data_IF_488028532051
#
_entry.id   IF_488028532051
#
_cell.length_a   1.000
_cell.length_b   1.000
_cell.length_c   1.000
_cell.angle_alpha   90.00
_cell.angle_beta   90.00
_cell.angle_gamma   90.00
#
_symmetry.space_group_name_H-M   'P 1'
#
loop_
_entity.id
_entity.type
_entity.pdbx_description
1 polymer ?
#
# COMPACT_ATOMS: atom_id res chain seq x y z
N UNK A 1 30.96 -49.92 38.09
CA UNK A 1 29.34 -50.47 38.21
C UNK A 1 28.21 -49.35 38.93
N UNK A 2 27.98 -48.52 38.22
CA UNK A 2 26.18 -48.89 38.19
C UNK A 2 25.26 -49.32 39.23
N UNK A 3 24.44 -48.49 39.16
CA UNK A 3 23.20 -48.34 39.96
C UNK A 3 21.89 -47.78 38.92
N UNK A 4 21.37 -47.63 37.85
CA UNK A 4 20.55 -47.24 37.16
C UNK A 4 19.46 -46.62 37.41
N UNK A 5 19.23 -44.98 37.86
CA UNK A 5 17.83 -44.71 37.86
C UNK A 5 17.34 -44.12 36.70
N UNK A 6 16.49 -44.83 35.56
CA UNK A 6 15.81 -44.41 34.96
C UNK A 6 14.82 -43.04 35.56
N UNK A 7 14.80 -41.82 35.13
CA UNK A 7 13.57 -41.22 35.33
C UNK A 7 12.57 -41.89 34.13
N UNK A 8 11.18 -41.76 34.27
CA UNK A 8 9.93 -41.63 33.46
C UNK A 8 10.38 -40.41 32.17
N UNK A 9 10.02 -41.10 30.91
CA UNK A 9 10.30 -39.71 29.84
C UNK A 9 8.68 -39.27 30.34
N UNK A 10 8.95 -38.12 30.80
CA UNK A 10 8.02 -37.15 31.38
C UNK A 10 6.77 -37.13 29.60
N UNK A 11 5.67 -37.65 30.08
CA UNK A 11 4.37 -37.57 29.34
C UNK A 11 4.48 -36.49 29.18
N UNK A 12 4.72 -36.25 27.47
CA UNK A 12 4.41 -34.43 26.86
C UNK A 12 3.07 -34.79 26.39
N UNK A 13 2.41 -34.00 27.08
CA UNK A 13 1.03 -33.30 26.89
C UNK A 13 0.99 -33.39 25.27
N UNK A 14 -0.34 -34.44 25.01
CA UNK A 14 -0.47 -34.42 23.80
C UNK A 14 -0.61 -33.23 23.18
N UNK A 15 -0.56 -32.10 22.33
CA UNK A 15 -0.51 -31.21 22.11
C UNK A 15 -2.14 -30.98 20.98
N UNK A 16 -2.75 -30.71 21.44
CA UNK A 16 -4.11 -30.92 20.81
C UNK A 16 -3.97 -30.36 19.52
N UNK A 17 -4.34 -30.73 18.06
CA UNK A 17 -4.37 -29.59 17.09
C UNK A 17 -5.84 -29.68 16.31
N UNK A 18 -6.08 -28.79 15.83
CA UNK A 18 -7.14 -28.93 14.71
C UNK A 18 -6.56 -28.77 13.20
N UNK A 19 -7.13 -29.88 12.75
CA UNK A 19 -6.99 -29.99 11.40
C UNK A 19 -8.16 -29.33 10.50
N UNK A 20 -7.33 -28.64 9.69
CA UNK A 20 -9.00 -28.06 8.89
C UNK A 20 -8.46 -28.81 7.08
N UNK A 21 -9.47 -29.24 6.76
CA UNK A 21 -9.37 -29.69 5.54
C UNK A 21 -9.36 -28.66 4.51
N UNK A 22 -8.77 -28.15 3.44
CA UNK A 22 -9.21 -27.66 2.04
C UNK A 22 -9.43 -28.06 1.07
N UNK A 23 -9.86 -29.54 0.77
CA UNK A 23 -9.70 -30.01 -0.57
C UNK A 23 -10.89 -29.32 -1.42
N UNK A 24 -11.81 -28.65 -1.01
CA UNK A 24 -12.97 -27.99 -1.86
C UNK A 24 -12.64 -26.56 -1.94
N UNK A 25 -11.19 -25.83 -1.14
CA UNK A 25 -11.21 -24.52 -1.79
C UNK A 25 -10.80 -24.42 -3.19
N UNK A 26 -11.14 -23.62 -4.31
CA UNK A 26 -10.56 -23.45 -5.72
C UNK A 26 -10.03 -22.12 -5.59
N UNK A 27 -10.04 -21.13 -4.85
CA UNK A 27 -9.26 -19.76 -4.60
C UNK A 27 -8.79 -19.43 -3.34
N UNK A 28 -7.80 -18.92 -3.08
CA UNK A 28 -7.80 -18.24 -1.55
C UNK A 28 -7.18 -16.89 -2.03
N UNK A 29 -7.69 -16.02 -1.90
CA UNK A 29 -7.58 -14.49 -1.87
C UNK A 29 -7.52 -13.65 -0.43
N UNK A 30 -7.06 -12.56 -0.46
CA UNK A 30 -6.45 -11.96 1.05
C UNK A 30 -7.64 -12.06 1.99
N UNK A 31 -9.37 -12.37 1.93
CA UNK A 31 -10.76 -12.69 2.83
C UNK A 31 -10.11 -14.14 3.25
N UNK A 32 -9.59 -15.19 2.18
CA UNK A 32 -9.65 -16.52 2.47
C UNK A 32 -8.49 -16.31 3.59
N UNK A 33 -6.71 -15.76 3.60
CA UNK A 33 -5.51 -16.01 4.05
C UNK A 33 -6.21 -14.69 5.29
N UNK A 34 -7.00 -14.14 5.73
CA UNK A 34 -7.51 -13.78 6.43
C UNK A 34 -8.33 -14.67 7.74
N UNK A 35 -9.06 -15.61 6.87
CA UNK A 35 -9.78 -16.39 7.93
C UNK A 35 -9.30 -17.41 8.40
N UNK A 36 -7.87 -17.91 7.52
CA UNK A 36 -6.88 -18.88 8.04
C UNK A 36 -5.86 -18.49 9.18
N UNK A 37 -6.12 -17.45 9.28
CA UNK A 37 -5.34 -16.27 10.39
C UNK A 37 -5.96 -16.40 11.43
N UNK A 38 -7.07 -16.12 11.46
CA UNK A 38 -7.97 -15.77 12.35
C UNK A 38 -8.53 -17.33 13.05
N UNK A 39 -8.71 -18.55 12.48
CA UNK A 39 -8.73 -19.90 12.82
C UNK A 39 -7.56 -19.85 13.50
N UNK A 40 -5.56 -19.67 13.18
CA UNK A 40 -4.78 -19.64 14.09
C UNK A 40 -5.22 -19.24 15.19
N UNK A 41 -5.21 -17.79 15.09
CA UNK A 41 -5.18 -17.12 16.27
C UNK A 41 -6.50 -17.45 17.45
N UNK A 42 -7.52 -18.13 16.88
CA UNK A 42 -8.38 -18.86 17.76
C UNK A 42 -7.49 -20.24 18.08
N UNK A 43 -7.28 -21.14 17.47
CA UNK A 43 -6.65 -22.57 18.50
C UNK A 43 -5.33 -21.60 19.42
N UNK A 44 -4.88 -20.61 18.95
CA UNK A 44 -3.21 -20.61 19.89
C UNK A 44 -3.90 -19.87 21.57
N UNK A 45 -4.92 -19.24 21.42
CA UNK A 45 -6.35 -19.19 22.19
C UNK A 45 -6.23 -20.07 23.16
N UNK A 46 -6.85 -21.28 22.52
CA UNK A 46 -7.27 -22.38 22.91
C UNK A 46 -6.04 -23.05 23.32
N UNK A 47 -4.88 -22.79 23.38
CA UNK A 47 -3.48 -23.67 23.39
C UNK A 47 -3.40 -24.83 22.17
N UNK A 48 -4.57 -24.89 21.57
CA UNK A 48 -3.98 -26.04 19.99
C UNK A 48 -2.91 -25.63 19.12
N UNK A 49 -2.59 -26.24 18.63
CA UNK A 49 -2.01 -26.09 17.21
C UNK A 49 -2.93 -26.65 15.63
N UNK A 50 -2.66 -25.72 14.77
CA UNK A 50 -3.25 -25.42 13.50
C UNK A 50 -2.48 -26.44 12.80
N UNK A 51 -3.23 -27.31 11.92
CA UNK A 51 -2.12 -27.79 10.80
C UNK A 51 -3.51 -28.22 9.60
N UNK A 52 -3.18 -27.38 8.47
CA UNK A 52 -3.99 -27.49 7.07
C UNK A 52 -3.94 -28.81 6.54
N UNK A 53 -5.04 -29.59 6.05
CA UNK A 53 -4.68 -31.06 5.36
C UNK A 53 -5.41 -30.37 3.79
N UNK A 54 -5.06 -31.54 3.02
CA UNK A 54 -5.62 -31.66 1.39
C UNK A 54 -5.45 -30.36 0.72
N UNK A 55 -4.31 -29.71 1.43
CA UNK A 55 -4.35 -28.16 0.46
C UNK A 55 -4.13 -28.18 -1.11
N UNK A 56 -4.75 -27.74 -1.94
CA UNK A 56 -4.86 -27.37 -3.05
C UNK A 56 -3.79 -26.98 -3.92
N UNK A 57 -3.19 -27.26 -4.78
CA UNK A 57 -1.53 -26.69 -5.04
C UNK A 57 -1.64 -25.45 -5.32
N UNK A 58 -3.09 -24.98 -6.01
CA UNK A 58 -2.96 -23.34 -5.95
C UNK A 58 -2.78 -22.65 -4.98
N UNK A 59 -3.66 -23.20 -3.75
CA UNK A 59 -3.06 -22.35 -2.42
C UNK A 59 -2.06 -22.68 -1.86
N UNK A 60 -1.32 -23.39 -2.06
CA UNK A 60 -0.45 -23.79 -1.48
C UNK A 60 0.84 -23.09 -2.53
N UNK A 61 0.71 -22.61 -3.33
CA UNK A 61 1.38 -21.44 -4.07
C UNK A 61 1.62 -20.32 -3.35
N UNK A 62 0.16 -19.49 -3.19
CA UNK A 62 0.00 -18.37 -2.37
C UNK A 62 0.22 -18.64 -1.00
N UNK A 63 -0.02 -19.44 -0.37
CA UNK A 63 0.52 -19.79 0.94
C UNK A 63 1.99 -19.53 1.01
N UNK A 64 2.88 -19.97 -0.16
CA UNK A 64 4.52 -19.82 -0.23
C UNK A 64 4.83 -18.59 -0.13
N UNK A 65 3.90 -17.84 -1.31
CA UNK A 65 4.42 -16.11 -1.31
C UNK A 65 4.07 -15.58 -0.12
N UNK A 66 2.76 -15.78 0.49
CA UNK A 66 2.23 -15.09 2.04
C UNK A 66 2.87 -15.52 3.15
N UNK A 67 4.05 -16.13 3.05
CA UNK A 67 4.89 -17.28 4.22
C UNK A 67 3.88 -17.75 5.19
N UNK A 68 2.72 -18.00 4.95
CA UNK A 68 1.74 -18.94 5.37
C UNK A 68 2.24 -20.32 5.54
N UNK A 69 3.25 -21.07 4.99
CA UNK A 69 3.68 -22.42 4.72
C UNK A 69 4.90 -22.70 5.56
N UNK A 70 4.98 -21.46 6.32
CA UNK A 70 6.46 -21.25 7.53
C UNK A 70 6.07 -22.13 9.09
N UNK A 71 6.70 -22.97 9.04
CA UNK A 71 6.32 -23.92 10.35
C UNK A 71 5.87 -23.29 11.89
N UNK A 72 6.32 -21.76 11.81
CA UNK A 72 6.03 -21.00 12.74
C UNK A 72 5.24 -20.24 12.58
N UNK A 73 4.01 -20.46 11.86
CA UNK A 73 2.71 -20.44 11.39
C UNK A 73 1.82 -21.00 11.88
N UNK A 74 2.01 -22.59 11.15
CA UNK A 74 1.37 -23.72 11.44
C UNK A 74 2.31 -24.70 12.33
N UNK A 75 1.93 -25.27 13.13
CA UNK A 75 2.52 -26.39 13.72
C UNK A 75 2.47 -27.61 13.63
N UNK A 76 2.45 -28.06 12.56
CA UNK A 76 2.07 -29.66 12.39
C UNK A 76 2.17 -29.43 10.46
N UNK A 77 2.75 -30.31 10.30
CA UNK A 77 3.17 -31.14 8.77
C UNK A 77 2.42 -32.45 9.00
N UNK A 78 1.20 -32.16 8.30
CA UNK A 78 0.17 -33.54 8.29
C UNK A 78 1.29 -34.69 7.14
N UNK A 79 2.18 -35.55 7.90
CA UNK A 79 2.26 -36.88 7.29
C UNK A 79 1.16 -37.26 7.43
N UNK A 80 0.74 -37.81 6.24
CA UNK A 80 -0.39 -39.10 5.70
C UNK A 80 -1.06 -39.60 6.79
N UNK A 81 -2.27 -39.79 7.82
CA UNK A 81 -2.37 -40.49 8.58
C UNK A 81 -4.11 -40.34 8.36
N UNK A 82 -4.97 -41.68 8.27
CA UNK A 82 -5.98 -41.61 7.81
C UNK A 82 -7.21 -41.39 8.53
N UNK A 83 -8.85 -41.22 8.18
CA UNK A 83 -9.66 -40.67 8.96
C UNK A 83 -9.94 -41.50 10.10
N UNK A 84 -9.93 -40.98 11.59
CA UNK A 84 -10.29 -41.35 12.49
C UNK A 84 -10.40 -40.03 13.58
N UNK A 85 -9.67 -38.76 13.73
CA UNK A 85 -9.77 -37.89 14.52
C UNK A 85 -10.30 -36.53 14.00
N UNK A 86 -11.19 -36.18 13.07
CA UNK A 86 -11.74 -35.20 13.08
C UNK A 86 -13.28 -34.76 14.10
N UNK A 87 -13.47 -33.81 14.63
CA UNK A 87 -14.21 -33.07 15.64
C UNK A 87 -15.35 -32.71 14.41
N UNK A 88 -16.48 -33.26 14.62
CA UNK A 88 -17.56 -31.78 13.21
C UNK A 88 -18.04 -30.31 13.31
N UNK A 89 -17.70 -29.46 12.58
CA UNK A 89 -17.87 -28.27 12.37
C UNK A 89 -19.59 -27.68 12.63
N UNK A 90 -20.05 -27.00 13.10
CA UNK A 90 -21.72 -26.30 13.68
C UNK A 90 -22.28 -25.85 12.34
N UNK A 91 -23.07 -26.18 11.74
CA UNK A 91 -24.23 -25.91 10.61
C UNK A 91 -24.32 -24.43 10.75
N UNK A 92 -24.42 -23.93 9.45
CA UNK A 92 -25.33 -22.40 9.13
C UNK A 92 -25.76 -22.48 7.83
N UNK A 93 -26.54 -22.36 6.69
CA UNK A 93 -27.38 -22.51 5.77
C UNK A 93 -26.68 -21.41 4.39
N UNK A 94 -26.52 -21.68 3.57
CA UNK A 94 -26.06 -21.07 2.12
C UNK A 94 -27.22 -21.66 1.20
N UNK A 95 -27.74 -20.60 0.78
CA UNK A 95 -28.80 -21.25 -0.84
C UNK A 95 -27.74 -21.88 -2.11
N UNK A 96 -28.68 -22.93 -2.69
CA UNK A 96 -27.94 -23.92 -3.79
C UNK A 96 -28.10 -22.88 -5.14
N UNK A 97 -27.01 -23.47 -5.64
CA UNK A 97 -27.06 -23.11 -7.31
C UNK A 97 -27.61 -24.42 -8.23
N UNK A 98 -27.86 -23.57 -9.08
CA UNK A 98 -27.80 -24.28 -10.23
C UNK A 98 -27.42 -23.64 -11.36
N UNK A 99 -26.61 -24.00 -12.60
CA UNK A 99 -27.31 -25.94 -12.88
C UNK A 99 -26.45 -25.26 -14.50
N UNK A 100 -25.43 -25.39 -14.64
CA UNK A 100 -24.63 -25.40 -16.88
C UNK A 100 -25.21 -26.29 -17.26
N UNK A 101 -25.63 -25.91 -18.80
CA UNK A 101 -25.73 -26.57 -19.73
C UNK A 101 -25.29 -25.76 -21.06
N UNK A 102 -24.32 -26.27 -21.63
CA UNK A 102 -23.30 -25.80 -22.80
C UNK A 102 -24.37 -26.42 -24.19
N UNK A 103 -24.74 -26.65 -25.38
CA UNK A 103 -23.75 -26.63 -26.36
C UNK A 103 -23.00 -25.82 -27.39
N UNK A 104 -21.98 -26.34 -28.01
CA UNK A 104 -21.24 -26.05 -29.12
C UNK A 104 -21.57 -25.09 -30.27
N UNK A 105 -20.50 -24.30 -31.07
CA UNK A 105 -20.67 -24.72 -32.58
C UNK A 105 -20.24 -23.52 -33.35
N UNK A 106 -19.13 -23.45 -33.97
CA UNK A 106 -18.95 -22.76 -35.44
C UNK A 106 -17.61 -22.48 -35.86
N UNK A 107 -16.78 -22.71 -36.86
CA UNK A 107 -15.19 -22.74 -36.83
C UNK A 107 -15.57 -21.42 -37.65
N UNK A 108 -14.12 -20.32 -38.03
CA UNK A 108 -14.17 -19.40 -39.31
C UNK A 108 -13.05 -19.85 -40.65
N UNK A 109 -13.65 -20.03 -41.67
CA UNK A 109 -12.94 -19.97 -43.04
C UNK A 109 -11.55 -19.21 -42.75
N UNK A 110 -10.47 -19.61 -43.95
CA UNK A 110 -9.83 -18.83 -44.57
C UNK A 110 -9.51 -18.74 -45.80
N UNK A 111 -8.59 -17.40 -46.21
CA UNK A 111 -7.61 -17.09 -46.93
C UNK A 111 -8.73 -16.11 -48.40
N UNK A 112 -8.26 -15.51 -49.59
CA UNK A 112 -6.87 -14.97 -49.72
C UNK A 112 -6.60 -13.61 -49.66
N UNK A 113 -5.04 -13.10 -49.79
CA UNK A 113 -4.37 -11.57 -50.27
C UNK A 113 -4.07 -11.81 -51.98
N UNK A 114 -3.86 -10.98 -52.35
CA UNK A 114 -2.78 -10.52 -52.80
C UNK A 114 -2.31 -9.29 -53.22
N UNK A 115 -0.91 -9.07 -53.17
CA UNK A 115 0.00 -8.55 -54.10
C UNK A 115 1.37 -7.62 -53.77
N UNK A 116 2.14 -8.20 -53.88
CA UNK A 116 3.03 -6.79 -53.85
C UNK A 116 3.18 -5.89 -54.61
N UNK A 117 4.54 -4.78 -53.79
CA UNK A 117 5.32 -3.83 -54.96
C UNK A 117 6.15 -3.64 -54.54
N UNK A 118 7.53 -3.78 -55.37
CA UNK A 118 8.58 -3.41 -55.35
C UNK A 118 9.00 -1.77 -55.52
N UNK A 119 9.42 -1.19 -54.41
CA UNK A 119 10.32 -0.03 -54.34
C UNK A 119 11.66 -0.11 -54.81
N UNK A 120 12.48 0.22 -55.83
CA UNK A 120 14.10 0.79 -56.04
C UNK A 120 14.01 1.59 -55.71
N UNK A 121 15.69 1.77 -55.02
CA UNK A 121 16.30 3.47 -54.64
C UNK A 121 16.59 4.33 -55.96
N UNK A 122 16.58 5.10 -55.72
CA UNK A 122 17.94 5.96 -56.48
C UNK A 122 18.78 6.32 -55.80
N UNK A 123 19.64 7.00 -56.80
CA UNK A 123 21.32 6.83 -56.91
C UNK A 123 22.02 7.87 -55.92
N UNK A 124 23.28 7.16 -55.66
CA UNK A 124 24.85 8.14 -55.38
C UNK A 124 24.90 9.21 -56.01
N UNK A 125 25.17 10.37 -55.00
CA UNK A 125 25.39 11.55 -55.14
C UNK A 125 27.20 11.80 -54.14
N UNK A 126 27.80 12.16 -55.06
CA UNK A 126 29.64 12.43 -54.63
C UNK A 126 29.54 12.88 -53.08
N UNK A 127 30.80 11.96 -52.51
CA UNK A 127 31.93 12.57 -51.42
C UNK A 127 31.58 13.83 -51.13
N UNK A 128 31.99 13.60 -49.73
CA UNK A 128 33.13 14.83 -49.03
C UNK A 128 33.47 14.01 -47.80
N UNK A 129 34.56 13.54 -47.72
CA UNK A 129 35.28 12.84 -46.24
C UNK A 129 34.89 13.76 -45.32
N UNK A 130 34.82 13.54 -44.05
CA UNK A 130 34.89 14.43 -42.95
C UNK A 130 35.86 13.99 -42.06
N UNK A 131 36.42 14.09 -42.09
CA UNK A 131 38.34 14.51 -41.27
C UNK A 131 37.85 13.72 -39.87
N UNK A 132 38.93 12.57 -38.94
CA UNK A 132 38.30 12.03 -38.15
C UNK A 132 38.25 13.07 -37.01
N UNK A 133 37.80 13.01 -35.98
CA UNK A 133 37.90 14.02 -34.77
C UNK A 133 38.98 13.52 -33.73
N UNK A 134 39.87 14.73 -33.65
CA UNK A 134 41.12 14.38 -32.56
C UNK A 134 40.37 13.96 -31.37
N UNK A 135 41.18 12.97 -31.26
CA UNK A 135 40.91 12.37 -30.00
C UNK A 135 41.30 12.92 -28.32
N UNK A 136 40.48 13.90 -28.24
CA UNK A 136 40.25 14.43 -27.29
C UNK A 136 39.70 13.58 -25.85
N UNK A 137 40.55 12.69 -25.46
CA UNK A 137 40.35 11.59 -24.30
C UNK A 137 40.27 12.62 -23.02
N UNK A 138 39.08 13.89 -22.77
CA UNK A 138 38.35 14.08 -21.70
C UNK A 138 38.02 12.79 -21.16
N UNK A 139 39.55 12.34 -19.79
CA UNK A 139 38.95 11.48 -18.62
C UNK A 139 37.73 11.81 -18.29
N UNK A 140 36.92 11.30 -18.25
CA UNK A 140 36.02 10.82 -17.78
C UNK A 140 35.73 10.41 -16.39
N UNK A 141 35.43 11.30 -15.34
CA UNK A 141 35.82 10.57 -13.49
C UNK A 141 34.68 9.68 -13.63
N UNK A 142 34.78 8.35 -12.69
CA UNK A 142 33.61 7.49 -12.69
C UNK A 142 32.59 8.43 -11.95
N UNK A 143 32.83 9.28 -11.47
CA UNK A 143 31.58 10.31 -10.78
C UNK A 143 30.71 11.28 -11.53
N UNK A 144 31.67 10.85 -12.67
CA UNK A 144 30.70 11.59 -14.43
C UNK A 144 28.96 10.84 -14.44
N UNK A 145 29.39 9.52 -14.60
CA UNK A 145 28.82 8.67 -14.86
C UNK A 145 27.27 8.24 -14.24
N UNK A 146 26.99 9.19 -12.79
CA UNK A 146 25.94 8.62 -12.41
C UNK A 146 25.20 10.22 -11.92
N UNK A 147 25.36 11.66 -12.72
CA UNK A 147 24.82 12.69 -12.69
C UNK A 147 23.55 12.69 -13.90
N UNK A 148 22.38 11.93 -13.47
CA UNK A 148 21.91 12.66 -14.44
C UNK A 148 21.29 14.00 -14.63
N UNK A 149 21.34 14.65 -15.86
CA UNK A 149 20.69 15.65 -16.01
C UNK A 149 19.73 16.87 -15.66
N UNK A 150 18.60 15.28 -14.74
CA UNK A 150 17.79 15.51 -14.61
C UNK A 150 17.00 15.99 -13.29
N UNK A 151 16.19 17.06 -12.75
CA UNK A 151 16.30 17.10 -11.36
C UNK A 151 15.36 16.00 -10.43
N UNK A 152 15.96 15.38 -9.34
CA UNK A 152 15.73 14.32 -8.53
C UNK A 152 13.93 14.43 -8.35
N UNK A 153 13.65 13.14 -8.28
CA UNK A 153 12.08 13.29 -8.14
C UNK A 153 11.50 11.85 -7.05
N UNK A 154 10.75 12.97 -6.29
CA UNK A 154 9.70 12.31 -5.54
C UNK A 154 8.65 12.00 -6.35
N UNK A 155 8.05 10.29 -5.69
CA UNK A 155 6.28 10.58 -6.01
C UNK A 155 5.69 10.28 -4.62
N UNK A 156 4.52 10.28 -4.42
CA UNK A 156 3.63 9.86 -3.36
C UNK A 156 2.52 9.50 -3.61
N UNK A 157 2.16 8.49 -3.25
CA UNK A 157 0.92 7.96 -4.07
C UNK A 157 0.16 7.55 -2.51
N UNK A 158 -1.16 8.14 -2.70
CA UNK A 158 -2.19 8.66 -1.92
C UNK A 158 -3.33 7.46 -2.26
N UNK A 159 -4.55 7.31 -1.63
CA UNK A 159 -5.47 6.59 -1.39
C UNK A 159 -6.69 8.12 -1.59
N UNK A 160 -6.76 9.31 -1.55
CA UNK A 160 -7.66 10.27 -1.25
C UNK A 160 -7.32 11.71 -1.14
N UNK A 161 -8.13 12.37 -1.37
CA UNK A 161 -8.09 13.89 -1.38
C UNK A 161 -7.60 14.70 0.68
N UNK A 162 -6.56 14.61 0.99
CA UNK A 162 -6.19 14.77 2.29
C UNK A 162 -4.89 13.82 2.85
N UNK A 163 -4.70 13.02 2.17
CA UNK A 163 -3.91 12.20 3.00
C UNK A 163 -2.43 12.91 2.59
N UNK A 164 -2.22 13.33 1.51
CA UNK A 164 -0.73 13.62 1.34
C UNK A 164 -0.58 14.93 2.30
N UNK A 165 -1.34 15.51 3.01
CA UNK A 165 -1.39 16.94 3.98
C UNK A 165 -0.69 16.12 5.24
N UNK A 166 -1.56 14.75 5.31
CA UNK A 166 -1.44 14.25 6.82
C UNK A 166 -0.48 13.39 6.77
N UNK A 167 0.03 12.75 5.97
CA UNK A 167 1.04 11.55 5.82
C UNK A 167 2.05 11.92 5.39
N UNK A 168 2.12 12.78 4.46
CA UNK A 168 4.09 13.12 3.62
C UNK A 168 4.01 14.76 3.30
N UNK A 169 2.78 15.63 3.70
CA UNK A 169 3.01 17.23 3.23
C UNK A 169 4.27 17.76 3.98
N UNK A 170 4.58 17.43 4.82
CA UNK A 170 6.00 18.13 5.18
C UNK A 170 7.04 17.71 4.59
N UNK A 171 7.54 16.36 3.81
CA UNK A 171 8.55 16.05 3.00
C UNK A 171 8.26 16.33 1.78
N UNK A 172 7.00 16.87 0.85
CA UNK A 172 6.32 17.11 -0.22
C UNK A 172 6.86 19.12 -0.31
N UNK A 173 6.68 19.61 0.92
CA UNK A 173 7.08 20.63 1.12
C UNK A 173 8.61 20.93 0.64
N UNK A 174 9.09 20.32 1.81
CA UNK A 174 10.62 20.16 1.89
C UNK A 174 11.22 19.81 0.65
N UNK A 175 11.07 18.50 0.17
CA UNK A 175 11.95 18.61 -1.65
C UNK A 175 11.34 19.39 -2.27
N UNK A 176 9.94 20.20 -2.18
CA UNK A 176 10.09 21.12 -3.05
C UNK A 176 10.78 22.42 -3.17
N UNK A 177 11.33 22.79 -1.79
CA UNK A 177 11.61 23.75 -1.56
C UNK A 177 13.34 23.86 -1.88
N UNK A 178 13.88 22.25 -1.93
CA UNK A 178 15.03 22.00 -2.20
C UNK A 178 15.31 21.78 -3.92
N UNK A 179 14.48 22.34 -4.36
CA UNK A 179 14.77 21.70 -6.26
C UNK A 179 14.36 20.57 -6.46
N UNK A 180 13.56 19.46 -5.58
CA UNK A 180 13.43 18.08 -6.18
C UNK A 180 12.01 18.29 -6.89
N UNK A 181 11.98 17.47 -7.75
CA UNK A 181 10.41 17.51 -8.61
C UNK A 181 9.48 16.72 -7.94
N UNK A 182 8.28 17.05 -7.11
CA UNK A 182 7.35 16.13 -6.42
C UNK A 182 5.90 16.30 -7.25
N UNK A 183 5.49 14.41 -7.51
CA UNK A 183 4.38 14.41 -7.60
C UNK A 183 3.72 13.49 -6.27
N UNK A 184 2.16 14.57 -6.86
CA UNK A 184 1.41 13.30 -6.17
C UNK A 184 0.44 12.78 -7.06
N UNK A 185 0.34 11.42 -6.56
CA UNK A 185 -0.62 10.34 -7.23
C UNK A 185 -1.81 10.21 -6.12
N UNK A 186 -3.02 10.66 -6.40
CA UNK A 186 -4.19 10.73 -5.69
C UNK A 186 -5.26 9.52 -6.54
N UNK A 187 -5.68 8.32 -5.70
CA UNK A 187 -6.03 7.37 -6.21
C UNK A 187 -7.61 7.41 -6.80
N UNK A 188 -8.24 8.01 -5.63
CA UNK A 188 -9.91 7.77 -5.61
C UNK A 188 -10.16 9.69 -5.88
N UNK A 189 -11.29 9.28 -6.02
CA UNK A 189 -12.53 10.87 -5.88
C UNK A 189 -12.58 11.95 -4.36
N UNK A 190 -12.77 10.56 -3.81
CA UNK A 190 -12.81 10.74 -2.31
C UNK A 190 -14.42 11.18 -1.93
N UNK A 191 -15.05 10.50 -2.57
CA UNK A 191 -16.38 10.69 -2.92
C UNK A 191 -17.06 10.12 -1.77
N UNK A 192 -16.96 8.96 -0.71
CA UNK A 192 -16.94 8.95 0.36
C UNK A 192 -16.82 10.06 1.64
N UNK A 193 -16.04 11.05 1.27
CA UNK A 193 -15.82 11.75 2.36
C UNK A 193 -16.86 12.92 3.01
N UNK A 194 -16.63 13.50 3.49
CA UNK A 194 -17.94 14.68 4.42
C UNK A 194 -18.05 15.46 3.58
N UNK A 195 -19.60 15.62 3.69
CA UNK A 195 -20.43 16.40 2.37
C UNK A 195 -20.00 18.27 3.05
N UNK A 196 -21.08 18.60 2.55
CA UNK A 196 -21.07 19.94 2.56
C UNK A 196 -21.73 20.58 4.11
N UNK A 197 -21.18 21.06 5.15
CA UNK A 197 -21.80 21.22 6.49
C UNK A 197 -21.62 20.09 7.01
N UNK A 198 -20.23 19.14 7.21
CA UNK A 198 -20.38 17.99 7.45
C UNK A 198 -21.43 16.98 7.73
N UNK A 199 -22.09 16.86 6.54
CA UNK A 199 -23.06 15.74 6.22
C UNK A 199 -22.52 13.56 5.78
N UNK A 200 -22.63 13.60 6.49
CA UNK A 200 -22.32 11.88 6.44
C UNK A 200 -22.60 11.05 5.43
N UNK A 201 -21.38 10.08 4.91
CA UNK A 201 -21.74 9.52 3.82
C UNK A 201 -22.95 8.69 4.50
N UNK A 202 -24.23 8.53 3.75
CA UNK A 202 -25.15 7.36 3.70
C UNK A 202 -26.25 8.35 4.88
N UNK A 203 -25.91 9.63 5.23
CA UNK A 203 -27.10 10.41 5.45
C UNK A 203 -28.07 11.52 4.34
N UNK A 204 -29.51 11.68 4.58
CA UNK A 204 -30.04 12.11 3.55
C UNK A 204 -29.50 13.62 3.42
N UNK A 205 -29.25 13.94 2.12
CA UNK A 205 -28.84 15.15 1.24
C UNK A 205 -26.89 15.15 1.60
N UNK A 206 -26.15 13.94 1.89
CA UNK A 206 -24.82 13.26 1.11
C UNK A 206 -25.14 13.02 -0.62
N UNK A 207 -23.97 13.92 -1.00
CA UNK A 207 -24.26 13.48 -2.57
C UNK A 207 -22.98 13.28 -3.18
N UNK A 208 -22.52 12.08 -3.56
CA UNK A 208 -21.15 11.82 -3.69
C UNK A 208 -20.46 12.56 -4.86
N UNK A 209 -20.93 12.64 -5.58
CA UNK A 209 -20.63 13.59 -7.26
C UNK A 209 -20.27 15.27 -6.68
N UNK A 210 -20.84 15.85 -5.53
CA UNK A 210 -20.67 16.87 -5.26
C UNK A 210 -19.49 17.33 -4.06
N UNK A 211 -19.41 16.17 -3.76
CA UNK A 211 -18.25 15.45 -2.37
C UNK A 211 -17.02 15.47 -2.99
N UNK A 212 -17.11 14.96 -3.96
CA UNK A 212 -15.74 14.37 -4.94
C UNK A 212 -15.56 16.13 -5.57
N UNK A 213 -16.25 17.00 -6.23
CA UNK A 213 -16.02 18.13 -6.87
C UNK A 213 -14.99 19.55 -5.77
N UNK A 214 -16.06 18.73 -4.48
CA UNK A 214 -15.14 19.77 -3.53
C UNK A 214 -14.15 19.58 -3.14
N UNK A 215 -14.18 17.92 -2.80
CA UNK A 215 -12.41 17.41 -2.20
C UNK A 215 -11.66 17.70 -3.78
N UNK A 216 -12.00 17.72 -4.90
CA UNK A 216 -10.63 17.66 -5.80
C UNK A 216 -10.12 19.15 -5.81
N UNK A 217 -11.15 20.37 -5.70
CA UNK A 217 -10.72 21.93 -5.71
C UNK A 217 -9.79 21.90 -3.95
N UNK A 218 -10.10 21.12 -3.22
CA UNK A 218 -9.56 21.31 -1.58
C UNK A 218 -8.16 20.64 -1.86
N UNK A 219 -7.82 19.51 -2.56
CA UNK A 219 -6.44 18.57 -2.43
C UNK A 219 -5.79 19.70 -3.57
N UNK A 220 -6.08 20.33 -4.84
CA UNK A 220 -5.78 21.58 -5.92
C UNK A 220 -5.19 22.48 -4.79
N UNK A 221 -5.84 23.26 -4.55
CA UNK A 221 -5.39 23.95 -3.33
C UNK A 221 -4.38 24.02 -2.03
N UNK A 222 -4.41 22.31 -1.62
CA UNK A 222 -3.28 21.75 -0.45
C UNK A 222 -2.01 21.24 -1.97
N UNK A 223 -2.28 21.15 -2.57
CA UNK A 223 -1.08 20.83 -3.50
C UNK A 223 -0.40 22.24 -3.68
N UNK A 224 -0.82 22.99 -4.23
CA UNK A 224 -0.85 24.74 -4.51
C UNK A 224 0.29 25.63 -3.05
N UNK A 225 -0.29 24.90 -1.69
CA UNK A 225 0.23 25.08 -0.38
C UNK A 225 1.39 24.29 -0.48
N UNK A 226 1.56 23.29 -0.74
CA UNK A 226 2.90 22.17 -0.53
C UNK A 226 3.63 22.58 -1.80
N UNK A 227 3.13 23.09 -2.87
CA UNK A 227 4.81 23.14 -3.89
C UNK A 227 4.46 22.14 -4.51
N UNK A 228 3.88 21.23 -4.81
CA UNK A 228 3.58 19.89 -5.09
C UNK A 228 3.59 20.63 -6.94
N UNK A 229 4.81 19.71 -8.04
CA UNK A 229 4.99 20.06 -8.95
C UNK A 229 4.11 19.19 -10.11
N UNK A 230 3.62 18.32 -9.61
CA UNK A 230 2.36 17.24 -10.69
C UNK A 230 1.44 16.72 -9.53
N UNK A 231 0.41 16.97 -10.21
CA UNK A 231 -0.81 16.20 -9.49
C UNK A 231 -1.26 15.48 -9.93
N UNK A 232 -1.47 13.96 -10.20
CA UNK A 232 -2.07 13.05 -10.69
C UNK A 232 -2.96 12.07 -10.22
N UNK A 233 -4.23 12.03 -10.99
CA UNK A 233 -5.45 11.66 -10.13
C UNK A 233 -5.78 10.76 -11.31
N UNK A 234 -6.07 9.37 -10.64
CA UNK A 234 -7.02 8.34 -11.26
C UNK A 234 -8.23 8.03 -11.24
N UNK A 235 -8.71 9.17 -10.81
CA UNK A 235 -10.41 9.13 -10.49
C UNK A 235 -11.02 7.73 -10.53
N UNK A 236 -10.46 6.86 -9.35
CA UNK A 236 -11.31 5.67 -9.17
C UNK A 236 -11.99 6.48 -8.18
N UNK A 237 -13.47 5.17 -8.07
CA UNK A 237 -14.41 5.62 -6.76
C UNK A 237 -13.95 5.35 -5.26
N UNK A 238 -14.24 5.94 -4.36
CA UNK A 238 -13.98 5.92 -3.32
C UNK A 238 -14.87 4.70 -2.51
N UNK A 239 -14.07 4.17 -1.96
CA UNK A 239 -14.70 3.09 -1.56
C UNK A 239 -15.61 2.68 -0.48
N UNK A 240 -15.17 3.48 0.35
CA UNK A 240 -15.26 3.93 1.75
C UNK A 240 -14.39 3.39 3.08
N UNK A 241 -14.83 3.15 3.95
CA UNK A 241 -14.81 1.98 5.04
C UNK A 241 -15.22 0.52 4.79
N UNK A 242 -13.46 0.00 5.60
CA UNK A 242 -13.77 -1.52 4.93
C UNK A 242 -15.47 -1.90 6.36
N UNK A 243 -15.89 -2.85 5.01
CA UNK A 243 -17.33 -3.81 4.94
C UNK A 243 -18.36 -2.61 4.63
N UNK A 244 -17.95 -1.31 3.99
CA UNK A 244 -19.36 -0.69 3.53
C UNK A 244 -19.96 -1.02 2.12
N UNK A 245 -21.08 -0.74 1.86
CA UNK A 245 -21.44 -1.41 0.59
C UNK A 245 -20.77 -0.45 -0.69
N UNK A 246 -20.66 0.59 -0.25
CA UNK A 246 -19.39 1.27 -1.48
C UNK A 246 -18.36 0.30 -1.86
N UNK A 247 -17.51 -0.66 -0.68
CA UNK A 247 -16.49 -1.65 -1.22
C UNK A 247 -17.25 -2.89 -2.22
N UNK A 248 -18.40 -3.37 -2.26
CA UNK A 248 -19.26 -3.48 -3.37
C UNK A 248 -19.81 -3.00 -4.04
N UNK A 249 -19.33 -1.84 -4.69
CA UNK A 249 -19.92 -1.06 -5.67
C UNK A 249 -19.50 -0.87 -6.94
N UNK A 250 -19.90 -1.17 -8.12
CA UNK A 250 -19.17 -1.36 -9.43
C UNK A 250 -17.89 -0.02 -9.48
N UNK A 251 -16.70 -0.06 -9.95
CA UNK A 251 -15.86 0.73 -10.14
C UNK A 251 -15.27 1.67 -8.93
N UNK A 252 -15.36 0.31 -7.31
CA UNK A 252 -15.02 1.03 -6.28
C UNK A 252 -13.46 0.56 -6.31
N UNK A 253 -12.70 1.37 -5.96
CA UNK A 253 -10.69 1.37 -6.04
C UNK A 253 -10.76 0.12 -5.26
N UNK A 254 -11.26 -0.47 -4.56
CA UNK A 254 -10.96 -1.64 -3.57
C UNK A 254 -10.73 -3.10 -4.22
N UNK A 255 -12.09 -2.96 -5.39
CA UNK A 255 -12.34 -4.13 -6.05
C UNK A 255 -11.82 -4.06 -7.61
N UNK A 256 -10.74 -2.57 -8.02
CA UNK A 256 -10.41 -2.76 -8.92
C UNK A 256 -9.30 -3.86 -9.55
N UNK A 257 -9.22 -4.11 -10.06
CA UNK A 257 -8.15 -5.51 -10.46
C UNK A 257 -6.95 -4.68 -10.46
N UNK A 258 -5.89 -5.23 -9.43
CA UNK A 258 -4.29 -4.86 -9.20
C UNK A 258 -3.58 -4.48 -10.40
N UNK A 259 -3.91 -5.63 -11.40
CA UNK A 259 -3.11 -5.24 -13.01
C UNK A 259 -3.46 -4.02 -13.31
N UNK A 260 -4.88 -3.69 -13.44
CA UNK A 260 -5.50 -3.08 -14.31
C UNK A 260 -4.81 -1.13 -13.21
N UNK A 261 -4.92 -1.50 -12.54
CA UNK A 261 -4.44 -0.10 -11.54
C UNK A 261 -2.62 0.28 -11.55
N UNK A 262 -2.33 -1.19 -11.26
CA UNK A 262 -1.02 -0.96 -11.58
C UNK A 262 -0.31 -0.50 -12.84
N UNK A 263 -1.20 -1.26 -14.00
CA UNK A 263 -0.52 -0.80 -15.63
C UNK A 263 -0.71 0.98 -15.74
N UNK A 264 -1.79 1.43 -15.06
CA UNK A 264 -2.28 3.21 -14.95
C UNK A 264 -1.02 3.79 -14.48
N UNK A 265 -0.59 3.34 -13.39
CA UNK A 265 0.79 3.72 -12.46
C UNK A 265 2.16 3.63 -12.87
N UNK A 266 2.20 2.17 -13.69
CA UNK A 266 3.75 2.07 -14.62
C UNK A 266 4.04 2.90 -15.57
N UNK A 267 2.82 3.48 -15.89
CA UNK A 267 2.79 4.98 -17.08
C UNK A 267 3.43 5.99 -16.18
N UNK A 268 2.88 6.53 -15.20
CA UNK A 268 3.30 7.49 -14.26
C UNK A 268 4.66 7.18 -13.69
N UNK A 269 5.11 6.11 -13.37
CA UNK A 269 6.37 5.39 -12.99
C UNK A 269 7.22 5.81 -13.95
N UNK A 270 6.84 4.97 -15.34
CA UNK A 270 7.68 5.54 -16.72
C UNK A 270 8.11 6.97 -17.32
N UNK A 271 6.82 7.86 -17.14
CA UNK A 271 6.97 9.36 -17.34
C UNK A 271 7.64 9.71 -16.71
N UNK A 272 7.54 10.01 -15.03
CA UNK A 272 8.22 11.20 -14.04
C UNK A 272 9.72 10.35 -13.79
N UNK A 273 10.11 8.89 -13.79
CA UNK A 273 10.95 7.99 -13.65
C UNK A 273 11.33 8.35 -12.16
N UNK A 274 10.86 8.51 -10.86
CA UNK A 274 10.68 8.84 -9.22
C UNK A 274 12.17 7.93 -9.47
N UNK A 275 12.83 8.92 -7.85
CA UNK A 275 14.23 8.30 -7.53
C UNK A 275 13.60 7.68 -6.39
N UNK A 276 12.54 8.44 -5.41
CA UNK A 276 11.82 8.32 -4.24
C UNK A 276 10.61 7.59 -4.63
N UNK A 277 9.99 6.49 -4.14
CA UNK A 277 8.11 6.21 -4.04
C UNK A 277 8.04 6.24 -2.98
N UNK A 278 6.67 6.93 -2.20
CA UNK A 278 5.93 6.48 -0.89
C UNK A 278 4.59 6.32 -1.05
N UNK A 279 3.94 5.30 -0.32
CA UNK A 279 2.92 4.57 -0.52
C UNK A 279 2.44 4.55 1.24
N UNK A 280 1.69 3.20 1.08
CA UNK A 280 1.45 2.79 2.51
C UNK A 280 1.91 1.22 2.96
N UNK A 281 2.04 0.75 4.02
CA UNK A 281 2.27 -0.81 4.45
C UNK A 281 1.30 -1.45 4.04
N UNK A 282 1.48 -2.74 4.02
CA UNK A 282 0.38 -3.95 3.29
C UNK A 282 -1.41 -3.71 4.32
N UNK A 283 -1.06 -2.91 5.23
CA UNK A 283 -1.69 -2.98 6.05
C UNK A 283 -2.67 -1.84 5.64
N UNK A 284 -2.57 -0.62 5.19
CA UNK A 284 -2.95 0.95 4.52
C UNK A 284 -2.66 1.59 5.63
N UNK A 285 -1.94 1.51 6.71
CA UNK A 285 -1.57 2.32 7.96
C UNK A 285 -2.80 1.55 9.02
N UNK A 286 -4.19 1.98 8.85
CA UNK A 286 -5.05 1.74 9.65
C UNK A 286 -6.12 0.88 9.41
N UNK A 287 -5.88 -0.01 7.88
CA UNK A 287 -6.37 -1.11 7.61
C UNK A 287 -8.00 -0.25 6.56
N UNK A 288 -7.34 0.97 6.21
CA UNK A 288 -8.67 1.61 5.15
C UNK A 288 -8.14 0.61 3.28
N UNK A 289 -9.52 -0.04 3.02
CA UNK A 289 -8.76 -0.63 2.11
C UNK A 289 -8.62 0.05 0.93
N UNK A 290 -8.87 1.32 0.50
CA UNK A 290 -8.54 2.43 -0.52
C UNK A 290 -6.38 2.42 -0.03
N UNK A 291 -6.25 2.14 1.05
CA UNK A 291 -5.21 2.77 1.48
C UNK A 291 -3.96 1.75 0.88
N UNK A 292 -4.57 0.42 1.57
CA UNK A 292 -4.11 -1.11 0.96
C UNK A 292 -4.01 -1.29 -0.75
N UNK A 293 -5.16 -0.39 -1.21
CA UNK A 293 -5.16 -0.95 -2.24
C UNK A 293 -3.91 -0.11 -3.60
N UNK A 294 -3.67 1.12 -2.78
CA UNK A 294 -2.61 1.92 -3.45
C UNK A 294 -1.85 1.24 -3.18
N UNK A 295 -1.20 0.98 -2.02
CA UNK A 295 -0.58 -0.44 -1.34
C UNK A 295 -0.17 -1.26 -2.78
N UNK A 296 -0.94 -1.68 -2.84
CA UNK A 296 -0.99 -3.51 -3.85
C UNK A 296 -1.06 -2.58 -5.37
N UNK A 297 -1.56 -1.56 -6.04
CA UNK A 297 -1.30 -1.19 -7.44
C UNK A 297 -0.11 -0.73 -7.46
N UNK A 298 0.64 0.00 -6.17
CA UNK A 298 2.19 0.48 -6.13
C UNK A 298 3.01 -0.53 -6.04
N UNK A 299 3.10 -1.60 -5.34
CA UNK A 299 4.00 -2.59 -5.55
C UNK A 299 4.15 -3.65 -6.70
N UNK A 300 2.88 -3.15 -7.29
CA UNK A 300 2.94 -4.15 -8.48
C UNK A 300 3.44 -3.38 -9.46
N UNK A 301 3.19 -1.80 -9.70
CA UNK A 301 3.45 -1.38 -10.82
C UNK A 301 5.18 -1.02 -10.67
N UNK A 302 5.51 -0.62 -9.64
CA UNK A 302 6.65 -1.00 -9.17
C UNK A 302 7.79 -2.23 -9.90
N UNK A 303 7.20 -3.29 -9.67
CA UNK A 303 7.73 -4.87 -10.04
C UNK A 303 7.46 -4.54 -12.16
N UNK A 304 6.70 -3.70 -12.62
CA UNK A 304 6.90 -3.47 -14.50
C UNK A 304 7.72 -2.80 -14.48
N UNK A 305 8.32 -1.55 -13.73
CA UNK A 305 9.47 -0.16 -14.17
C UNK A 305 10.62 -0.61 -13.86
N UNK A 306 11.31 -0.11 -14.27
CA UNK A 306 12.73 0.21 -14.55
C UNK A 306 13.22 1.64 -14.59
N UNK A 307 14.05 2.23 -14.32
CA UNK A 307 15.47 2.22 -12.80
C UNK A 307 14.27 1.62 -11.69
N UNK A 308 14.41 1.04 -11.19
CA UNK A 308 14.06 0.87 -9.11
C UNK A 308 14.24 1.61 -8.85
N UNK A 309 13.14 2.84 -7.79
CA UNK A 309 13.48 3.87 -7.03
C UNK A 309 13.93 3.13 -5.66
N UNK A 310 14.11 3.73 -4.81
CA UNK A 310 13.85 3.58 -3.15
C UNK A 310 12.60 3.75 -2.89
N UNK A 311 11.95 2.53 -2.25
CA UNK A 311 10.61 2.67 -1.76
C UNK A 311 10.33 2.72 -0.54
N UNK A 312 9.53 3.64 0.30
CA UNK A 312 9.31 3.52 1.46
C UNK A 312 7.44 3.36 1.70
N UNK A 313 7.35 3.11 3.10
CA UNK A 313 5.31 3.16 3.80
C UNK A 313 5.90 3.94 4.43
N UNK A 314 4.86 4.94 4.81
CA UNK A 314 4.81 5.99 5.33
C UNK A 314 3.77 5.40 6.73
N UNK A 315 4.55 5.99 8.12
CA UNK A 315 4.41 5.12 9.19
C UNK A 315 4.31 6.20 10.67
N UNK A 316 3.78 5.77 11.84
CA UNK A 316 4.42 6.24 12.68
C UNK A 316 5.07 5.45 13.92
N UNK A 317 5.39 5.68 14.45
CA UNK A 317 5.98 5.16 15.69
C UNK A 317 5.56 4.72 16.76
N UNK A 318 4.90 3.96 17.69
CA UNK A 318 4.25 4.21 18.82
C UNK A 318 4.77 5.05 19.72
N UNK A 319 5.74 5.19 20.06
CA UNK A 319 5.92 6.96 20.81
C UNK A 319 5.47 8.06 20.23
N UNK A 320 4.75 7.90 18.51
CA UNK A 320 4.29 9.18 18.47
C UNK A 320 3.06 9.02 18.57
N UNK A 321 2.61 7.95 18.31
CA UNK A 321 0.71 7.57 18.50
C UNK A 321 0.50 7.88 19.78
N UNK A 322 1.39 6.87 20.91
CA UNK A 322 1.02 7.42 22.44
C UNK A 322 1.52 9.41 22.52
N UNK A 323 1.96 9.99 21.92
CA UNK A 323 1.99 11.53 22.16
C UNK A 323 1.29 12.23 21.54
N UNK A 324 0.62 12.14 20.32
CA UNK A 324 -0.70 11.87 19.84
C UNK A 324 -1.67 11.78 20.98
N UNK A 325 -1.77 10.32 21.16
CA UNK A 325 -2.83 10.53 22.08
C UNK A 325 -3.27 10.98 23.67
N UNK A 326 -2.21 11.56 23.99
CA UNK A 326 -1.65 12.67 24.82
C UNK A 326 -2.18 13.56 24.63
N UNK A 327 -1.78 14.27 23.57
CA UNK A 327 -2.09 15.58 23.11
C UNK A 327 -4.15 15.41 22.99
N UNK A 328 -4.00 14.35 22.27
CA UNK A 328 -6.14 14.11 21.98
C UNK A 328 -6.39 14.34 23.47
N UNK A 329 -5.96 14.17 24.55
CA UNK A 329 -6.21 13.91 25.69
C UNK A 329 -6.45 15.32 26.71
N UNK A 330 -5.43 15.76 26.12
CA UNK A 330 -4.92 17.33 26.94
C UNK A 330 -6.28 19.12 26.08
N UNK A 331 -6.29 18.31 24.87
CA UNK A 331 -7.59 19.10 24.51
C UNK A 331 -9.09 18.49 23.91
N UNK A 332 -9.35 17.94 24.46
CA UNK A 332 -10.36 17.39 24.31
C UNK A 332 -11.15 16.45 25.33
N UNK A 333 -11.81 17.70 26.24
CA UNK A 333 -13.10 17.37 27.02
C UNK A 333 -14.25 16.44 26.53
N UNK A 334 -14.15 16.38 25.10
CA UNK A 334 -15.10 16.16 24.46
C UNK A 334 -15.16 14.62 23.32
N UNK A 335 -13.50 14.40 23.74
CA UNK A 335 -12.93 12.88 22.84
C UNK A 335 -13.96 12.01 23.64
N UNK A 336 -14.73 11.57 22.75
CA UNK A 336 -15.54 10.18 23.52
C UNK A 336 -14.17 9.66 23.20
N UNK A 337 -14.41 8.92 24.60
CA UNK A 337 -13.03 7.30 24.62
C UNK A 337 -13.59 6.67 23.64
N UNK A 338 -12.63 6.28 22.56
CA UNK A 338 -13.21 4.94 21.54
C UNK A 338 -13.40 3.55 22.78
N UNK A 339 -14.56 3.49 21.85
CA UNK A 339 -14.89 1.85 22.66
C UNK A 339 -13.82 1.20 22.92
N UNK A 340 -13.65 -0.01 23.97
CA UNK A 340 -12.53 -0.75 24.32
C UNK A 340 -12.18 -1.20 23.08
N UNK A 341 -13.09 -1.92 21.88
CA UNK A 341 -12.35 -2.45 20.50
C UNK A 341 -11.70 -1.91 19.54
N UNK A 342 -12.47 -0.39 19.62
CA UNK A 342 -11.57 0.54 19.17
C UNK A 342 -10.02 1.09 19.36
N UNK A 343 -10.51 1.18 21.10
CA UNK A 343 -8.65 1.28 21.30
C UNK A 343 -8.27 0.40 21.67
N UNK A 344 -8.62 -0.79 21.40
CA UNK A 344 -7.54 -1.94 21.05
C UNK A 344 -7.30 -1.87 19.57
N UNK A 345 -7.99 -1.47 18.30
CA UNK A 345 -7.88 -1.24 17.29
C UNK A 345 -6.68 -0.22 17.16
N UNK A 346 -6.85 1.01 17.80
CA UNK A 346 -5.69 2.08 17.79
C UNK A 346 -4.13 1.35 18.12
N UNK A 347 -4.61 0.74 19.62
CA UNK A 347 -3.36 0.17 20.45
C UNK A 347 -2.54 -0.25 19.42
N UNK A 348 -2.96 -1.17 18.08
CA UNK A 348 -2.48 -1.65 17.08
C UNK A 348 -1.69 -0.91 16.27
N UNK A 349 -1.97 0.17 15.84
CA UNK A 349 -1.76 1.23 14.76
C UNK A 349 -0.40 1.74 15.25
N UNK A 350 0.58 1.84 14.13
CA UNK A 350 1.83 1.94 14.01
C UNK A 350 3.18 1.01 14.66
N UNK A 351 4.85 1.11 14.50
CA UNK A 351 5.15 -0.10 14.36
C UNK A 351 6.20 0.64 15.67
N UNK A 352 6.66 -0.18 16.06
CA UNK A 352 7.76 -0.20 17.14
C UNK A 352 9.20 1.03 16.70
N UNK A 353 9.41 1.50 17.29
CA UNK A 353 10.54 2.84 17.47
C UNK A 353 12.03 2.65 16.62
N UNK A 354 12.25 1.25 16.91
CA UNK A 354 13.17 0.43 16.44
C UNK A 354 12.89 -0.09 15.07
N UNK A 355 11.31 -0.29 14.53
CA UNK A 355 11.56 -0.56 13.36
C UNK A 355 11.44 0.80 12.01
N UNK A 356 11.44 1.31 12.42
CA UNK A 356 11.13 2.99 11.73
C UNK A 356 12.98 3.15 11.23
N UNK A 357 12.97 3.03 9.86
CA UNK A 357 14.34 3.00 9.21
C UNK A 357 14.36 4.67 8.99
N UNK A 358 13.46 5.69 9.11
CA UNK A 358 13.59 6.90 8.45
C UNK A 358 12.72 8.17 9.24
N UNK A 359 13.67 8.94 9.27
CA UNK A 359 13.60 9.92 10.39
C UNK A 359 13.18 11.19 9.65
N UNK A 360 12.48 12.31 8.99
CA UNK A 360 12.88 13.32 7.98
C UNK A 360 12.19 14.28 8.94
N UNK A 361 12.96 15.53 9.75
CA UNK A 361 12.25 16.82 10.09
C UNK A 361 12.07 17.80 9.12
N UNK A 362 10.55 17.94 9.34
CA UNK A 362 10.35 18.51 8.66
C UNK A 362 9.66 19.68 9.18
N UNK A 363 10.14 20.25 10.23
CA UNK A 363 9.15 21.36 11.66
C UNK A 363 9.35 22.60 10.75
N UNK A 364 10.42 22.82 9.90
CA UNK A 364 10.66 24.42 9.31
C UNK A 364 9.18 24.53 8.15
N UNK A 365 8.65 23.69 7.97
CA UNK A 365 7.49 23.61 6.76
C UNK A 365 6.03 23.23 7.67
N UNK A 366 5.83 22.49 8.87
CA UNK A 366 5.08 22.40 9.75
C UNK A 366 3.77 23.55 9.61
N UNK A 367 4.58 24.67 9.19
CA UNK A 367 3.49 25.68 9.13
C UNK A 367 2.75 25.75 7.71
N UNK A 368 3.52 25.32 6.77
CA UNK A 368 2.71 24.97 5.76
C UNK A 368 2.09 23.75 5.29
N UNK A 369 2.26 22.71 6.06
CA UNK A 369 1.36 21.54 6.04
C UNK A 369 0.42 21.76 7.24
N UNK A 370 -0.04 22.43 7.81
CA UNK A 370 -0.98 22.90 8.49
C UNK A 370 -1.93 23.84 7.58
N UNK A 371 -1.36 24.52 6.86
CA UNK A 371 -2.29 25.13 5.71
C UNK A 371 -2.78 24.28 4.63
N UNK A 372 -2.08 23.07 3.80
CA UNK A 372 -2.40 22.29 3.58
C UNK A 372 -3.63 21.56 3.91
N UNK A 373 -3.38 20.91 5.63
CA UNK A 373 -4.23 20.15 5.90
C UNK A 373 -5.53 21.15 6.35
N UNK A 374 -5.64 22.24 6.09
CA UNK A 374 -6.83 23.45 6.18
C UNK A 374 -7.26 23.92 5.04
N UNK A 375 -6.53 23.23 4.08
CA UNK A 375 -7.24 23.31 2.24
C UNK A 375 -8.26 22.56 2.63
N UNK A 376 -8.29 21.36 3.34
CA UNK A 376 -8.98 20.20 3.32
C UNK A 376 -10.52 20.10 4.60
N UNK A 377 -10.90 21.64 4.11
CA UNK A 377 -12.25 22.60 5.01
C UNK A 377 -13.21 21.75 5.11
N UNK A 378 -13.56 20.61 4.15
CA UNK A 378 -14.58 19.21 4.47
C UNK A 378 -14.50 18.66 5.54
N UNK A 379 -13.41 17.74 5.57
CA UNK A 379 -12.87 16.72 6.03
C UNK A 379 -12.95 17.11 7.49
N UNK A 380 -14.06 16.50 8.27
CA UNK A 380 -14.17 16.83 9.84
C UNK A 380 -13.00 16.59 11.05
N UNK A 381 -12.60 15.04 10.15
CA UNK A 381 -11.40 14.82 11.06
C UNK A 381 -9.89 15.86 11.16
N UNK A 382 -10.02 16.35 9.97
CA UNK A 382 -9.11 17.44 10.09
C UNK A 382 -8.93 18.60 11.21
N UNK A 383 -10.46 18.99 11.29
CA UNK A 383 -10.25 20.11 12.16
C UNK A 383 -9.81 19.80 13.73
N UNK A 384 -10.08 18.99 13.83
CA UNK A 384 -8.78 18.14 15.57
C UNK A 384 -7.43 19.16 15.29
N UNK A 385 -6.80 18.97 14.70
CA UNK A 385 -5.48 19.76 14.05
C UNK A 385 -5.71 20.92 13.47
N UNK A 386 -6.55 21.52 13.35
CA UNK A 386 -6.48 22.73 13.22
C UNK A 386 -6.81 23.61 14.32
N UNK A 387 -7.78 22.91 15.29
CA UNK A 387 -8.15 23.92 16.27
C UNK A 387 -6.80 23.53 17.70
N UNK A 388 -6.34 22.59 17.09
CA UNK A 388 -4.37 23.22 18.24
C UNK A 388 -3.36 24.31 17.97
N UNK A 389 -4.06 24.69 16.44
CA UNK A 389 -3.22 25.46 15.84
C UNK A 389 -1.78 25.27 15.27
N UNK A 390 -1.14 26.31 14.63
CA UNK A 390 -0.21 26.29 13.93
C UNK A 390 0.98 25.16 14.79
N UNK A 391 1.14 26.32 15.62
CA UNK A 391 2.42 25.76 16.87
C UNK A 391 2.44 24.57 17.17
N UNK A 392 1.54 24.09 17.83
CA UNK A 392 1.15 22.74 18.57
C UNK A 392 1.12 21.82 17.43
N UNK A 393 0.40 21.72 16.65
CA UNK A 393 0.31 21.04 14.98
C UNK A 393 1.84 20.91 14.65
N UNK A 394 3.14 21.68 14.66
CA UNK A 394 4.22 21.61 14.12
C UNK A 394 4.97 20.56 15.05
N UNK A 395 4.79 20.89 16.60
CA UNK A 395 5.57 20.33 17.36
C UNK A 395 5.20 18.91 17.19
N UNK A 396 3.81 18.73 17.26
CA UNK A 396 3.67 16.84 16.98
C UNK A 396 3.57 16.32 15.35
N UNK A 397 3.79 17.17 14.31
CA UNK A 397 3.47 16.45 12.93
C UNK A 397 4.74 17.17 12.43
N UNK A 398 5.89 17.65 12.53
CA UNK A 398 6.75 17.90 12.61
C UNK A 398 7.97 17.47 11.58
N UNK A 399 8.25 16.09 12.46
CA UNK A 399 8.76 14.98 11.70
C UNK A 399 8.24 14.27 11.20
N UNK A 400 8.35 13.71 10.17
CA UNK A 400 7.14 12.13 9.21
C UNK A 400 8.05 11.09 9.09
N UNK A 401 7.83 10.02 8.86
CA UNK A 401 8.92 8.31 9.80
C UNK A 401 8.05 7.64 8.74
N UNK A 402 9.14 6.87 7.79
CA UNK A 402 9.24 5.91 7.19
C UNK A 402 9.81 4.72 7.50
N UNK A 403 9.46 3.07 7.18
CA UNK A 403 9.86 2.44 6.63
C UNK A 403 10.35 2.03 5.10
N UNK A 404 11.93 1.74 4.78
CA UNK A 404 12.51 1.64 3.65
C UNK A 404 12.17 0.00 3.30
N UNK A 405 11.64 0.01 2.14
CA UNK A 405 11.01 -1.56 1.93
C UNK A 405 11.90 -2.35 0.32
N UNK A 406 12.55 -1.18 -0.04
CA UNK A 406 13.48 -0.60 -1.69
C UNK A 406 14.95 -0.17 -0.96
N UNK A 407 15.76 -0.33 -1.42
CA UNK A 407 16.95 0.36 -1.86
C UNK A 407 18.15 -0.36 -2.52
N UNK A 408 18.54 0.74 -3.53
CA UNK A 408 19.62 0.01 -4.34
C UNK A 408 20.99 0.64 -4.66
N UNK A 409 20.60 1.66 -3.12
CA UNK A 409 22.03 2.93 -3.05
C UNK A 409 22.87 2.74 -1.73
N UNK A 410 22.59 1.06 -0.73
CA UNK A 410 23.72 1.01 0.10
C UNK A 410 23.68 2.10 1.07
N UNK A 411 22.59 3.38 1.19
CA UNK A 411 22.77 3.84 2.61
C UNK A 411 22.32 3.03 3.29
N UNK A 412 22.87 3.80 4.43
CA UNK A 412 23.09 3.00 6.24
C UNK A 412 21.11 3.41 6.78
N UNK A 413 20.83 2.59 7.60
CA UNK A 413 19.83 2.85 8.39
C UNK A 413 20.04 3.28 10.12
N UNK A 414 19.19 4.38 10.76
CA UNK A 414 17.98 5.01 10.28
C UNK A 414 18.72 6.32 9.71
N UNK A 415 17.63 6.43 8.26
CA UNK A 415 17.86 7.78 7.30
C UNK A 415 17.18 9.06 7.91
N UNK A 416 17.75 9.89 7.55
CA UNK A 416 17.70 11.55 8.12
C UNK A 416 16.82 12.13 6.65
N UNK A 417 16.84 11.38 5.36
CA UNK A 417 16.10 11.93 4.34
C UNK A 417 16.60 11.03 3.24
N UNK A 418 14.95 10.72 2.70
CA UNK A 418 14.66 9.83 2.15
C UNK A 418 15.31 9.28 0.42
N UNK A 419 16.11 10.57 0.47
CA UNK A 419 17.28 10.79 -1.35
C UNK A 419 18.60 10.19 -0.28
N UNK A 420 18.86 10.42 0.95
CA UNK A 420 20.13 9.51 1.20
C UNK A 420 20.69 8.44 -0.19
N UNK A 421 21.89 8.91 -0.06
CA UNK A 421 22.53 7.79 -1.02
C UNK A 421 22.04 7.96 -2.35
N UNK A 422 21.49 9.01 -2.65
CA UNK A 422 21.56 9.44 -3.92
C UNK A 422 21.96 11.12 -4.21
N UNK A 423 22.39 11.63 -2.83
CA UNK A 423 22.79 13.08 -2.78
C UNK A 423 23.51 12.90 -2.01
#
# INVERSE_FOLDING_TARGET
MTTTGVRPPGRRRARRAVVIDLDGITCCDSGGITVLIAWRNIARQAHAGVAPAAVPERVSRVSGIVGLDRPEIFSGTAGTAGPADAVAPVEGAGPRGQGTETPEGRAPEAVPGPRAGRVRPPDAGAATRPSAPSSDRSLFTPEDLFMTDRPLTLMAVHAHPDDEATGTGGVLARYAAEGIRTVLVTCTDGGCGDGPGGVKPGEPGHDPAAVALMRRRELEASCEVLKVSHLETLDYADSGMMGWPNNDAPGSFWRTPVEEGAARLAELLRRYRPDVVVTYDENGFYGHPDHIQANRITMAALAMTSPTPKVYWTTAPRSMMQRFGETMREFGADWQEPDPAEAAAMAEIGLPDEEITTWVDTSAFGAQKFDALAAHASQGENIFFLKMGRQRFTELMGVETFVRVQDTTGAAVPENDLFAGLR
#
